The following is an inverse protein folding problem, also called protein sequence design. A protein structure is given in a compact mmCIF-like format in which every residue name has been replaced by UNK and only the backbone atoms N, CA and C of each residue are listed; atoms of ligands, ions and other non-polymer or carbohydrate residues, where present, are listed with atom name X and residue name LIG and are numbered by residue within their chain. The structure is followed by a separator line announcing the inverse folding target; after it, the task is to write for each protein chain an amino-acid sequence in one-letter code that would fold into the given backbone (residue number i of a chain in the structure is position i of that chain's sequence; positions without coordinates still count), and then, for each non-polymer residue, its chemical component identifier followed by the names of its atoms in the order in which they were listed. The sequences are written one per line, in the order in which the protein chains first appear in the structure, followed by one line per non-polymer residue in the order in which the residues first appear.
data_IF_966406135941
#
_entry.id   IF_966406135941
#
_cell.length_a   1.000
_cell.length_b   1.000
_cell.length_c   1.000
_cell.angle_alpha   90.00
_cell.angle_beta   90.00
_cell.angle_gamma   90.00
#
_symmetry.space_group_name_H-M   'P 1'
#
loop_
_entity.id
_entity.type
_entity.pdbx_description
1 polymer ?
#
# COMPACT_ATOMS: atom_id res chain seq x y z
N UNK A 1 -0.22 -0.10 -14.93
CA UNK A 1 0.30 -0.54 -12.99
C UNK A 1 1.79 0.03 -12.78
N UNK A 2 1.90 0.65 -11.85
CA UNK A 2 2.74 1.31 -10.92
C UNK A 2 2.70 0.76 -9.65
N UNK A 3 3.93 0.00 -9.31
CA UNK A 3 4.14 -0.38 -8.26
C UNK A 3 4.86 -0.11 -7.18
N UNK A 4 4.73 -0.02 -5.75
CA UNK A 4 5.85 0.90 -4.88
C UNK A 4 5.92 0.36 -3.61
N UNK A 5 6.77 0.27 -2.89
CA UNK A 5 7.37 0.02 -1.73
C UNK A 5 8.16 0.70 -0.83
N UNK A 6 7.22 0.80 0.48
CA UNK A 6 8.22 1.15 1.74
C UNK A 6 9.78 0.52 2.44
N UNK A 7 10.73 0.61 0.77
CA UNK A 7 11.73 0.23 1.10
C UNK A 7 12.09 -0.90 1.59
N UNK A 8 11.15 -2.27 1.09
CA UNK A 8 10.51 -3.34 2.23
C UNK A 8 10.68 -4.28 0.48
N UNK A 9 10.93 -3.94 -0.90
CA UNK A 9 10.53 -4.94 -1.87
C UNK A 9 11.24 -5.97 -1.96
N UNK A 10 12.39 -6.66 -1.53
CA UNK A 10 12.79 -8.02 -1.58
C UNK A 10 11.74 -8.67 -0.01
N UNK A 11 11.08 -7.77 1.09
CA UNK A 11 10.59 -8.49 2.00
C UNK A 11 9.22 -8.89 1.89
N UNK A 12 8.25 -7.78 0.99
CA UNK A 12 6.98 -7.78 0.53
C UNK A 12 6.61 -8.14 -0.68
N UNK A 13 8.15 -8.52 -1.48
CA UNK A 13 7.69 -9.38 -2.51
C UNK A 13 7.36 -8.60 -3.69
N UNK A 14 7.84 -7.46 -3.82
CA UNK A 14 7.62 -6.53 -4.95
C UNK A 14 8.51 -6.48 -5.94
N UNK A 15 9.68 -6.75 -4.94
CA UNK A 15 11.11 -7.16 -6.24
C UNK A 15 10.51 -7.86 -7.48
N UNK A 16 9.57 -8.98 -7.45
CA UNK A 16 9.39 -9.78 -8.80
C UNK A 16 8.71 -8.71 -9.95
N UNK A 17 8.00 -7.62 -9.42
CA UNK A 17 8.02 -6.77 -10.43
C UNK A 17 8.90 -5.40 -10.36
N UNK A 18 9.65 -5.23 -10.09
CA UNK A 18 10.67 -4.44 -10.04
C UNK A 18 12.06 -4.92 -11.22
N UNK A 19 12.20 -6.52 -11.27
CA UNK A 19 13.20 -7.32 -11.61
C UNK A 19 12.54 -6.87 -13.08
N UNK A 20 11.36 -6.67 -13.60
CA UNK A 20 10.60 -6.66 -14.83
C UNK A 20 10.88 -5.40 -15.31
N UNK A 21 11.14 -4.49 -14.47
CA UNK A 21 10.86 -3.23 -14.86
C UNK A 21 11.75 -2.34 -14.01
N UNK A 22 12.16 -1.22 -13.61
CA UNK A 22 13.45 -0.37 -12.98
C UNK A 22 12.66 0.80 -12.62
N UNK A 23 12.97 1.18 -11.13
CA UNK A 23 12.65 2.43 -10.41
C UNK A 23 12.39 3.78 -11.54
N UNK A 24 11.98 4.10 -10.95
CA UNK A 24 11.97 6.24 -11.04
C UNK A 24 13.27 6.61 -10.74
N UNK A 25 13.98 7.01 -11.68
CA UNK A 25 15.31 8.24 -10.41
C UNK A 25 14.80 9.63 -11.44
N UNK A 26 16.08 10.65 -10.73
CA UNK A 26 15.57 11.79 -11.36
C UNK A 26 15.77 11.94 -12.78
N UNK A 27 14.69 12.24 -13.39
CA UNK A 27 15.38 12.44 -14.96
C UNK A 27 14.70 11.46 -16.07
N UNK A 28 14.40 10.75 -15.23
CA UNK A 28 13.89 9.51 -16.10
C UNK A 28 12.77 8.50 -14.90
N UNK A 29 11.32 8.60 -15.78
CA UNK A 29 10.06 8.64 -15.36
C UNK A 29 9.48 6.86 -16.58
N UNK A 30 10.53 6.75 -17.56
CA UNK A 30 10.20 5.34 -18.10
C UNK A 30 10.09 3.96 -17.49
N UNK A 31 10.26 3.67 -16.24
CA UNK A 31 10.29 2.79 -15.08
C UNK A 31 8.54 2.36 -14.58
N UNK A 32 8.11 1.23 -13.53
CA UNK A 32 7.41 1.53 -13.59
C UNK A 32 7.24 1.27 -11.73
N UNK A 33 8.23 1.76 -11.23
CA UNK A 33 8.58 1.49 -9.42
C UNK A 33 8.64 2.56 -8.95
N UNK A 34 7.99 2.66 -8.16
CA UNK A 34 8.09 3.57 -6.78
C UNK A 34 8.82 3.50 -5.85
N UNK A 35 10.34 3.69 -5.56
CA UNK A 35 10.83 3.53 -4.16
C UNK A 35 10.37 4.68 -3.79
N UNK A 36 9.59 4.78 -2.66
CA UNK A 36 9.00 5.30 -1.88
C UNK A 36 9.85 5.82 -0.42
N UNK A 37 11.18 4.82 0.06
CA UNK A 37 11.26 4.95 1.26
C UNK A 37 10.55 4.71 2.62
N UNK A 38 11.09 4.60 3.49
CA UNK A 38 10.49 4.16 4.58
C UNK A 38 9.24 5.27 4.82
N UNK A 39 8.43 5.52 4.48
CA UNK A 39 7.33 6.71 4.44
C UNK A 39 6.05 6.00 3.66
N UNK A 40 5.26 5.25 4.67
CA UNK A 40 3.94 4.15 4.10
C UNK A 40 3.05 5.42 4.13
N UNK A 41 2.88 6.30 4.82
CA UNK A 41 1.88 7.26 4.44
C UNK A 41 2.03 8.03 3.12
N UNK A 42 3.17 8.46 3.06
CA UNK A 42 3.25 9.25 2.06
C UNK A 42 3.45 8.27 0.31
N UNK A 43 3.69 7.33 0.63
CA UNK A 43 4.10 6.17 -0.53
C UNK A 43 2.24 6.22 -0.55
N UNK A 44 1.40 5.99 0.11
CA UNK A 44 -0.16 4.99 -0.21
C UNK A 44 -0.67 7.30 -0.94
N UNK A 45 -0.40 8.35 -0.08
CA UNK A 45 -0.91 9.30 -0.81
C UNK A 45 -0.78 9.56 -2.23
N UNK A 46 0.52 9.28 -2.36
CA UNK A 46 0.79 9.27 -3.73
C UNK A 46 0.46 8.49 -4.89
N UNK A 47 0.24 7.08 -4.55
CA UNK A 47 -0.77 6.38 -5.17
C UNK A 47 -1.96 6.61 -5.10
N UNK A 48 -2.74 7.23 -4.40
CA UNK A 48 -4.12 8.14 -4.34
C UNK A 48 -4.12 9.36 -5.54
N UNK A 49 -3.11 10.00 -5.41
CA UNK A 49 -3.32 10.91 -6.10
C UNK A 49 -2.60 10.68 -7.76
N UNK A 50 -1.75 9.52 -8.07
CA UNK A 50 -1.67 8.58 -9.28
C UNK A 50 -2.80 8.17 -9.50
N UNK A 51 -3.94 7.33 -8.80
CA UNK A 51 -5.04 6.61 -9.62
C UNK A 51 -6.22 8.15 -9.52
N UNK A 52 -6.05 8.80 -8.63
CA UNK A 52 -7.31 10.30 -9.32
C UNK A 52 -6.17 11.09 -10.58
N UNK A 53 -5.44 10.75 -10.81
CA UNK A 53 -4.56 11.36 -12.08
C UNK A 53 -5.19 10.82 -13.05
N UNK A 54 -5.43 9.32 -13.12
CA UNK A 54 -5.57 8.59 -14.30
C UNK A 54 -4.41 7.54 -14.95
N UNK A 55 -5.04 7.08 -15.82
CA UNK A 55 -3.80 6.76 -16.70
C UNK A 55 -3.16 5.41 -16.15
N UNK A 56 -2.97 5.25 -14.84
CA UNK A 56 -1.94 4.28 -14.50
C UNK A 56 -3.07 3.64 -13.25
N UNK A 57 -2.69 2.19 -13.27
CA UNK A 57 -3.34 1.54 -11.76
C UNK A 57 -1.90 1.13 -10.81
N UNK A 58 -1.94 2.17 -9.34
CA UNK A 58 -0.91 2.09 -8.50
C UNK A 58 -1.14 0.90 -7.55
N UNK A 59 -0.40 0.56 -7.07
CA UNK A 59 -0.02 -0.01 -6.04
C UNK A 59 1.11 -0.26 -4.88
N UNK A 60 0.77 -0.16 -3.60
CA UNK A 60 1.52 -0.10 -2.91
C UNK A 60 1.55 -1.39 -1.71
N UNK A 61 2.88 -0.92 -1.27
CA UNK A 61 3.21 -2.47 -0.62
C UNK A 61 4.06 -2.73 0.52
N UNK A 62 3.84 -2.49 1.78
CA UNK A 62 4.60 -2.77 3.14
C UNK A 62 3.98 -4.20 3.33
N UNK A 63 4.69 -4.57 4.90
CA UNK A 63 4.16 -5.48 6.14
C UNK A 63 2.82 -4.66 6.68
N UNK A 64 2.28 -6.11 6.89
CA UNK A 64 0.88 -5.69 7.14
C UNK A 64 0.50 -5.01 8.88
N UNK A 65 1.69 -4.73 9.77
CA UNK A 65 2.11 -4.02 10.90
C UNK A 65 2.05 -2.60 10.59
N UNK A 66 2.78 -2.39 9.69
CA UNK A 66 2.98 -0.57 9.01
C UNK A 66 1.43 -0.10 8.33
N UNK A 67 0.73 -0.84 8.12
CA UNK A 67 -0.82 -0.74 7.74
C UNK A 67 -0.93 0.06 8.57
N UNK A 68 -0.64 0.75 9.80
CA UNK A 68 -0.93 1.08 10.83
C UNK A 68 -0.28 2.67 10.10
N UNK A 69 0.62 2.86 9.79
CA UNK A 69 0.86 4.37 9.37
C UNK A 69 0.38 4.98 7.88
N UNK A 70 -0.21 3.86 7.05
CA UNK A 70 -0.97 4.56 6.21
C UNK A 70 -2.38 4.30 6.08
N UNK A 71 -3.36 4.08 7.16
CA UNK A 71 -4.67 4.03 7.26
C UNK A 71 -5.51 5.23 6.90
N UNK A 72 -5.49 6.50 7.51
CA UNK A 72 -5.47 7.43 6.94
C UNK A 72 -5.61 7.81 5.09
N UNK A 73 -4.60 7.25 5.22
CA UNK A 73 -4.59 7.40 2.98
C UNK A 73 -5.90 6.30 2.71
N UNK A 74 -5.70 5.00 3.38
CA UNK A 74 -6.52 3.92 2.72
C UNK A 74 -8.30 4.49 2.99
N UNK A 75 -7.97 5.32 4.38
CA UNK A 75 -9.65 5.49 4.83
C UNK A 75 -9.96 6.63 3.30
N UNK A 76 -9.25 7.70 2.83
CA UNK A 76 -9.33 8.67 2.38
C UNK A 76 -9.53 7.82 1.13
N UNK A 77 -8.55 6.80 0.39
CA UNK A 77 -8.56 5.88 -0.94
C UNK A 77 -10.49 5.17 -1.30
N UNK A 78 -10.79 4.73 0.00
CA UNK A 78 -11.89 4.35 0.01
C UNK A 78 -13.28 5.65 -0.02
N UNK A 79 -13.19 6.56 0.73
CA UNK A 79 -13.86 7.71 0.52
C UNK A 79 -14.02 8.25 -0.84
N UNK A 80 -12.77 8.43 -1.14
CA UNK A 80 -12.80 8.73 -2.69
C UNK A 80 -12.81 7.92 -3.62
N UNK A 81 -13.47 6.21 -3.98
CA UNK A 81 -13.69 5.26 -4.79
C UNK A 81 -13.03 5.11 -5.72
N UNK A 82 -11.04 5.45 -5.22
CA UNK A 82 -10.30 5.20 -5.81
C UNK A 82 -9.35 3.71 -6.16
N UNK A 83 -9.07 3.75 -7.10
CA UNK A 83 -8.77 2.17 -7.34
C UNK A 83 -7.34 1.49 -7.00
N UNK A 84 -6.70 2.04 -5.53
CA UNK A 84 -5.03 1.87 -5.27
C UNK A 84 -5.47 0.61 -4.76
N UNK A 85 -4.46 -0.53 -5.21
CA UNK A 85 -4.17 -1.83 -4.52
C UNK A 85 -3.10 -1.56 -3.14
N UNK A 86 -3.72 -1.64 -2.25
CA UNK A 86 -3.00 -1.84 -0.91
C UNK A 86 -2.51 -3.34 -0.87
N UNK A 87 -1.24 -3.76 -1.05
CA UNK A 87 -0.47 -4.91 -0.54
C UNK A 87 0.04 -4.84 0.91
N UNK A 88 -0.56 -5.72 1.48
CA UNK A 88 -0.07 -6.17 3.06
C UNK A 88 0.38 -7.61 3.31
N UNK A 89 1.93 -7.90 3.62
CA UNK A 89 2.73 -8.96 3.48
C UNK A 89 2.87 -9.07 5.22
N UNK A 90 3.67 -10.06 5.19
CA UNK A 90 3.79 -10.81 6.76
C UNK A 90 2.82 -10.43 7.70
N UNK A 91 1.87 -10.80 7.35
CA UNK A 91 0.12 -10.87 7.80
C UNK A 91 -0.17 -12.13 9.16
N UNK A 92 1.10 -13.05 9.15
CA UNK A 92 0.66 -13.54 10.01
C UNK A 92 1.38 -13.93 11.32
N UNK A 93 0.92 -14.35 12.10
CA UNK A 93 1.59 -14.45 14.03
C UNK A 93 2.86 -15.39 13.66
N UNK A 94 3.42 -16.35 12.53
CA UNK A 94 4.81 -16.60 12.39
C UNK A 94 5.70 -15.26 11.87
N UNK A 95 5.41 -14.22 11.38
CA UNK A 95 6.69 -13.50 11.38
C UNK A 95 8.07 -13.60 11.30
N UNK A 96 8.01 -14.29 12.74
CA UNK A 96 9.59 -15.19 12.98
C UNK A 96 10.34 -14.36 13.67
N UNK A 97 11.56 -14.10 13.70
CA UNK A 97 12.79 -12.82 14.03
C UNK A 97 12.51 -12.02 14.75
N UNK A 98 11.58 -11.09 13.92
CA UNK A 98 11.23 -9.75 13.39
C UNK A 98 10.48 -8.97 15.00
N UNK A 99 9.99 -10.49 15.52
CA UNK A 99 9.48 -10.26 16.87
C UNK A 99 8.17 -9.31 17.05
N UNK A 100 8.14 -8.64 17.95
CA UNK A 100 6.46 -7.71 18.47
C UNK A 100 6.82 -6.22 17.43
N UNK A 101 7.24 -6.43 16.91
CA UNK A 101 7.65 -4.46 16.34
C UNK A 101 7.24 -5.00 14.85
N UNK A 102 7.44 -6.11 14.81
CA UNK A 102 6.61 -6.28 13.36
C UNK A 102 5.14 -7.36 13.21
N UNK A 103 4.70 -7.87 14.16
CA UNK A 103 4.27 -8.85 14.30
C UNK A 103 2.64 -8.39 14.24
N UNK A 104 1.92 -8.61 13.50
CA UNK A 104 0.00 -7.77 12.72
C UNK A 104 -0.44 -8.67 13.93
N UNK A 105 -1.11 -7.91 14.89
CA UNK A 105 -2.08 -8.71 16.30
C UNK A 105 -3.30 -7.59 16.05
N UNK A 106 -3.60 -6.03 16.31
CA UNK A 106 -5.09 -5.89 15.84
C UNK A 106 -5.50 -5.10 14.68
N UNK A 107 -3.88 -5.50 13.68
CA UNK A 107 -4.42 -5.05 12.44
C UNK A 107 -5.74 -5.19 11.20
N UNK A 108 -5.73 -6.89 11.58
CA UNK A 108 -6.49 -7.47 10.94
C UNK A 108 -8.07 -7.05 11.33
N UNK A 109 -8.09 -6.81 12.58
CA UNK A 109 -9.66 -6.39 13.05
C UNK A 109 -9.79 -5.02 12.56
N UNK A 110 -8.85 -4.17 12.84
CA UNK A 110 -9.25 -2.66 12.20
C UNK A 110 -9.49 -2.79 10.65
N UNK A 111 -8.61 -3.34 9.85
CA UNK A 111 -9.26 -3.68 8.37
C UNK A 111 -10.42 -3.81 8.55
N UNK A 112 -11.15 -5.30 8.77
CA UNK A 112 -12.21 -5.89 8.66
C UNK A 112 -13.07 -4.51 9.05
N UNK A 113 -12.46 -3.58 10.26
CA UNK A 113 -14.11 -2.71 10.62
C UNK A 113 -13.80 -1.33 9.41
N UNK A 114 -12.55 -1.12 8.91
CA UNK A 114 -12.59 -0.28 7.95
C UNK A 114 -13.38 -0.71 6.69
N UNK A 115 -13.63 -1.75 6.44
CA UNK A 115 -14.41 -2.46 5.38
C UNK A 115 -15.83 -2.03 5.25
N UNK A 116 -16.47 -1.25 6.77
CA UNK A 116 -18.10 -1.09 6.78
C UNK A 116 -17.77 0.66 6.44
N UNK A 117 -17.08 0.89 6.37
CA UNK A 117 -17.26 2.55 5.43
C UNK A 117 -17.82 2.71 4.30
N UNK A 118 -18.67 3.55 4.64
CA UNK A 118 -19.49 3.65 3.32
C UNK A 118 -19.25 5.26 2.15
N UNK A 119 -19.18 4.76 1.39
CA UNK A 119 -19.37 5.96 0.42
C UNK A 119 -20.82 7.05 0.52
N UNK A 120 -20.49 7.82 -0.45
CA UNK A 120 -21.42 9.17 -0.40
C UNK A 120 -22.80 8.44 -0.63
N UNK A 121 -23.08 7.18 -1.61
CA UNK A 121 -24.07 6.68 -1.85
C UNK A 121 -24.68 5.68 -1.03
N UNK A 122 -23.61 5.42 0.82
CA UNK A 122 -24.27 4.70 1.26
C UNK A 122 -23.88 2.96 0.86
N UNK A 123 -23.25 2.82 0.11
CA UNK A 123 -22.59 1.79 -0.20
C UNK A 123 -21.11 1.56 0.54
N UNK A 124 -20.56 0.10 0.97
CA UNK A 124 -19.31 -0.20 0.91
C UNK A 124 -18.03 0.08 0.16
N UNK A 125 -17.27 0.82 0.71
CA UNK A 125 -16.41 1.23 -0.11
C UNK A 125 -15.21 0.87 -0.44
N UNK A 126 -15.23 -0.09 0.19
CA UNK A 126 -13.93 -1.05 1.15
C UNK A 126 -14.45 -2.66 0.58
N UNK A 127 -13.39 -3.26 -0.59
CA UNK A 127 -13.83 -4.79 -0.67
C UNK A 127 -12.40 -5.72 -0.68
#
# INVERSE_FOLDING_TARGET
MIVSSADLSNSDKTDGFLKKTHAFTAGDFSGAFLQAGVSELTMACCCIGMALHGGVIPACATFFVFSDYMKPAVRMAALMEVPVKFIWSHDAFRVGEDGPTHEPVEQEAQIRLMEKLKNHHGENSML
#
